data_IF_087422675058
#
_entry.id   IF_087422675058
#
_cell.length_a   1.000
_cell.length_b   1.000
_cell.length_c   1.000
_cell.angle_alpha   90.00
_cell.angle_beta   90.00
_cell.angle_gamma   90.00
#
_symmetry.space_group_name_H-M   'P 1'
#
loop_
_entity.id
_entity.type
_entity.pdbx_description
1 polymer ?
#
# COMPACT_ATOMS: atom_id res chain seq x y z
N UNK A 1 -1.85 6.17 -21.83
CA UNK A 1 -2.54 4.78 -20.72
C UNK A 1 -1.45 4.20 -20.65
N UNK A 2 -1.12 4.12 -19.24
CA UNK A 2 0.04 2.90 -18.84
C UNK A 2 -0.50 1.75 -19.07
N UNK A 3 0.24 0.50 -19.49
CA UNK A 3 -0.22 -0.66 -18.70
C UNK A 3 1.05 -1.34 -18.04
N UNK A 4 0.53 -2.48 -17.46
CA UNK A 4 1.41 -3.36 -16.13
C UNK A 4 1.47 -4.57 -17.37
N UNK A 5 2.88 -5.12 -17.30
CA UNK A 5 3.35 -6.18 -18.51
C UNK A 5 3.15 -7.38 -17.58
N UNK A 6 3.58 -7.22 -16.39
CA UNK A 6 3.91 -8.03 -14.91
C UNK A 6 4.92 -7.47 -13.67
N UNK A 7 4.23 -8.13 -12.75
CA UNK A 7 4.62 -7.67 -10.96
C UNK A 7 5.36 -8.88 -10.53
N UNK A 8 6.10 -8.48 -9.53
CA UNK A 8 5.78 -9.66 -8.02
C UNK A 8 6.06 -8.94 -6.98
N UNK A 9 5.72 -9.87 -5.77
CA UNK A 9 5.72 -9.39 -4.64
C UNK A 9 6.93 -11.13 -3.74
N UNK A 10 7.63 -10.28 -2.95
CA UNK A 10 8.78 -11.41 -1.98
C UNK A 10 7.31 -11.90 -1.30
N UNK A 11 8.29 -12.28 0.03
CA UNK A 11 7.27 -13.29 0.81
C UNK A 11 7.63 -12.23 1.93
N UNK A 12 6.54 -11.30 2.64
CA UNK A 12 6.87 -10.97 3.45
C UNK A 12 6.80 -11.16 4.80
N UNK A 13 6.60 -12.51 5.40
CA UNK A 13 6.77 -12.80 6.26
C UNK A 13 8.61 -13.19 6.80
N UNK A 14 9.17 -13.32 5.89
CA UNK A 14 10.64 -13.46 5.84
C UNK A 14 11.06 -12.74 7.05
N UNK A 15 12.29 -12.61 7.65
CA UNK A 15 13.40 -11.87 8.29
C UNK A 15 14.66 -12.03 7.48
N UNK A 16 15.03 -10.81 6.24
CA UNK A 16 15.81 -11.34 5.56
C UNK A 16 17.56 -11.11 6.43
N UNK A 17 17.68 -9.58 7.35
CA UNK A 17 18.52 -10.17 8.30
C UNK A 17 19.19 -11.47 9.09
N UNK A 18 18.14 -11.94 9.82
CA UNK A 18 18.14 -13.51 9.69
C UNK A 18 18.42 -14.74 8.96
N UNK A 19 18.47 -14.26 8.13
CA UNK A 19 19.27 -15.23 6.65
C UNK A 19 20.53 -14.96 6.22
N UNK A 20 20.85 -13.89 6.75
CA UNK A 20 22.38 -13.61 6.35
C UNK A 20 22.25 -12.72 4.97
N UNK A 21 21.44 -11.84 4.44
CA UNK A 21 20.71 -11.18 3.55
C UNK A 21 20.37 -9.37 3.69
N UNK A 22 20.93 -9.04 3.25
CA UNK A 22 20.71 -7.79 3.16
C UNK A 22 19.76 -7.12 1.73
N UNK A 23 19.81 -5.74 2.07
CA UNK A 23 18.60 -4.90 1.17
C UNK A 23 19.52 -4.99 -0.75
N UNK A 24 20.78 -5.39 -0.73
CA UNK A 24 20.98 -5.67 -2.12
C UNK A 24 20.62 -7.16 -2.13
N UNK A 25 20.38 -7.98 -1.92
CA UNK A 25 20.03 -9.56 -1.84
C UNK A 25 18.69 -9.20 -2.41
N UNK A 26 17.90 -8.70 -1.31
CA UNK A 26 16.38 -8.49 -1.67
C UNK A 26 16.31 -8.03 -3.17
N UNK A 27 16.98 -6.61 -3.13
CA UNK A 27 16.76 -6.09 -4.53
C UNK A 27 17.20 -6.73 -5.56
N UNK A 28 17.98 -7.76 -5.49
CA UNK A 28 18.30 -8.92 -6.48
C UNK A 28 17.25 -9.40 -6.91
N UNK A 29 16.91 -10.20 -5.93
CA UNK A 29 15.75 -11.32 -5.82
C UNK A 29 14.04 -10.54 -6.17
N UNK A 30 14.01 -9.68 -6.22
CA UNK A 30 12.84 -8.67 -6.78
C UNK A 30 12.93 -8.44 -8.06
N UNK A 31 14.01 -7.85 -8.83
CA UNK A 31 13.84 -7.84 -9.42
C UNK A 31 13.80 -8.92 -10.95
N UNK A 32 14.51 -9.84 -10.43
CA UNK A 32 14.71 -10.92 -11.14
C UNK A 32 13.24 -11.81 -11.40
N UNK A 33 12.89 -11.70 -10.25
CA UNK A 33 11.32 -12.10 -10.20
C UNK A 33 10.33 -11.28 -10.96
N UNK A 34 10.24 -9.88 -11.01
CA UNK A 34 9.79 -8.87 -11.49
C UNK A 34 9.28 -9.04 -13.06
N UNK A 35 10.85 -9.09 -13.61
CA UNK A 35 11.59 -9.47 -14.87
C UNK A 35 10.77 -10.65 -15.48
N UNK A 36 10.69 -11.96 -14.73
CA UNK A 36 10.71 -12.90 -14.75
C UNK A 36 8.86 -12.84 -15.00
N UNK A 37 8.37 -12.62 -14.18
CA UNK A 37 6.96 -12.38 -14.33
C UNK A 37 6.37 -11.54 -15.42
N UNK A 38 7.02 -10.60 -15.53
CA UNK A 38 6.38 -9.52 -16.99
C UNK A 38 7.31 -10.15 -18.41
N UNK A 39 7.91 -11.30 -18.21
CA UNK A 39 8.42 -12.12 -19.61
C UNK A 39 9.48 -10.67 -20.85
N UNK A 40 10.24 -10.32 -19.55
CA UNK A 40 11.17 -8.67 -20.41
C UNK A 40 12.43 -9.52 -19.72
N UNK A 41 13.68 -9.15 -20.41
CA UNK A 41 15.19 -8.78 -20.35
C UNK A 41 15.61 -7.44 -19.70
N UNK A 42 16.41 -8.02 -18.66
CA UNK A 42 17.10 -6.73 -18.14
C UNK A 42 17.31 -5.28 -19.13
N UNK A 43 17.85 -6.28 -19.95
CA UNK A 43 18.47 -5.04 -21.39
C UNK A 43 17.03 -4.12 -21.85
N UNK A 44 16.20 -4.50 -21.63
CA UNK A 44 14.60 -4.10 -22.40
C UNK A 44 14.29 -2.98 -21.76
N UNK A 45 14.49 -2.70 -20.21
CA UNK A 45 14.21 -1.29 -19.00
C UNK A 45 14.78 -0.60 -19.38
N UNK A 46 14.02 0.48 -19.61
CA UNK A 46 14.95 2.15 -20.12
C UNK A 46 14.88 3.34 -19.00
N UNK A 47 14.49 2.62 -18.01
CA UNK A 47 13.79 3.63 -16.50
C UNK A 47 13.83 3.18 -15.52
N UNK A 48 14.49 3.18 -13.93
CA UNK A 48 14.08 2.68 -13.18
C UNK A 48 13.61 3.46 -12.04
N UNK A 49 12.35 3.62 -11.31
CA UNK A 49 12.01 3.56 -10.28
C UNK A 49 11.72 3.51 -8.81
N UNK A 50 12.81 3.39 -8.03
CA UNK A 50 12.65 2.63 -6.86
C UNK A 50 12.21 3.94 -5.51
N UNK A 51 11.51 3.39 -4.64
CA UNK A 51 10.34 3.68 -3.52
C UNK A 51 10.66 2.95 -2.70
N UNK A 52 11.11 4.10 -1.70
CA UNK A 52 12.19 3.38 -0.50
C UNK A 52 12.20 4.66 0.63
N UNK A 53 11.55 4.66 1.50
CA UNK A 53 11.54 5.54 2.74
C UNK A 53 12.36 5.42 3.64
N UNK A 54 13.02 4.76 4.31
CA UNK A 54 14.41 4.62 5.58
C UNK A 54 15.07 3.75 5.28
N UNK A 55 15.57 3.76 3.92
CA UNK A 55 16.69 2.56 3.45
C UNK A 55 18.31 3.14 4.42
N UNK A 56 18.43 4.66 4.51
CA UNK A 56 19.56 4.99 5.39
C UNK A 56 19.18 5.11 6.57
N UNK A 57 18.32 5.10 7.29
CA UNK A 57 18.06 4.78 8.77
C UNK A 57 18.01 3.23 9.31
N UNK A 58 17.63 2.58 8.51
CA UNK A 58 17.62 1.23 8.94
C UNK A 58 18.75 0.73 8.33
N UNK A 59 19.48 0.96 7.32
CA UNK A 59 20.47 -0.18 6.77
C UNK A 59 21.90 0.83 6.85
N UNK A 60 21.70 2.24 6.66
CA UNK A 60 22.62 3.29 6.56
C UNK A 60 23.15 3.25 4.91
N UNK A 61 22.39 2.62 4.03
CA UNK A 61 22.09 2.67 2.72
C UNK A 61 21.36 3.30 1.93
N UNK A 62 21.80 4.85 1.88
CA UNK A 62 21.38 6.00 0.74
C UNK A 62 21.25 5.11 -0.78
N UNK A 63 21.10 6.30 -1.49
CA UNK A 63 21.34 6.34 -3.46
C UNK A 63 20.70 4.95 -3.55
N UNK A 64 19.68 4.28 -3.29
CA UNK A 64 19.34 2.94 -3.37
C UNK A 64 18.78 3.06 -5.01
N UNK A 65 18.44 4.93 -5.70
CA UNK A 65 18.31 4.59 -7.35
C UNK A 65 19.02 3.31 -8.15
N UNK A 66 21.00 3.53 -7.41
CA UNK A 66 21.57 3.02 -8.53
C UNK A 66 21.74 1.15 -7.80
N UNK A 67 20.87 0.80 -6.64
CA UNK A 67 21.42 -0.25 -6.17
C UNK A 67 20.59 -1.21 -7.35
N UNK A 68 19.65 -1.45 -8.46
CA UNK A 68 19.48 -2.21 -9.18
C UNK A 68 20.59 -2.59 -10.48
N UNK A 69 21.35 -1.50 -10.29
CA UNK A 69 22.46 -1.45 -11.65
C UNK A 69 23.60 -2.10 -10.62
N UNK A 70 23.73 -1.96 -9.62
CA UNK A 70 24.77 -2.40 -8.56
C UNK A 70 24.93 -4.12 -8.55
N UNK A 71 23.37 -4.35 -8.43
CA UNK A 71 23.00 -6.25 -8.34
C UNK A 71 22.58 -6.78 -9.94
N UNK A 72 22.27 -5.86 -10.67
CA UNK A 72 22.46 -6.46 -11.67
C UNK A 72 22.37 -5.52 -13.17
N UNK A 73 24.38 -6.27 -13.51
CA UNK A 73 25.08 -5.86 -14.52
C UNK A 73 24.83 -5.32 -16.33
N UNK A 74 23.50 -6.05 -16.14
CA UNK A 74 22.55 -5.87 -17.46
C UNK A 74 21.83 -4.29 -17.26
N UNK A 75 21.55 -3.96 -16.09
CA UNK A 75 21.12 -2.51 -15.92
C UNK A 75 22.17 -1.13 -15.50
N UNK A 76 22.86 -1.51 -15.93
CA UNK A 76 24.48 -1.06 -15.80
C UNK A 76 24.17 0.43 -17.02
N UNK A 77 24.10 2.12 -16.89
CA UNK A 77 23.28 2.90 -17.76
C UNK A 77 22.18 3.27 -17.70
N UNK A 78 21.25 2.23 -17.11
CA UNK A 78 19.86 2.63 -17.09
C UNK A 78 19.73 4.03 -16.55
N UNK A 79 18.86 5.04 -16.79
CA UNK A 79 18.67 6.25 -15.43
C UNK A 79 17.42 5.79 -14.53
N UNK A 80 18.14 6.15 -13.31
CA UNK A 80 17.57 5.18 -12.24
C UNK A 80 17.31 6.62 -10.75
N UNK A 81 15.72 6.71 -10.47
CA UNK A 81 15.60 7.55 -9.50
C UNK A 81 15.39 6.85 -8.03
N UNK A 82 15.51 7.40 -6.93
CA UNK A 82 14.44 7.08 -5.71
C UNK A 82 13.74 7.84 -5.34
N UNK A 83 12.24 7.43 -5.22
CA UNK A 83 11.59 8.02 -4.23
C UNK A 83 11.08 7.89 -3.26
N UNK A 84 10.55 9.27 -2.11
CA UNK A 84 10.37 9.27 -0.67
C UNK A 84 9.08 9.79 -0.54
N UNK A 85 8.43 9.45 0.33
CA UNK A 85 7.17 9.89 0.54
C UNK A 85 6.36 9.21 1.43
N UNK A 86 7.35 8.49 2.84
CA UNK A 86 6.56 7.38 3.91
C UNK A 86 6.00 6.55 3.03
N UNK A 87 4.80 5.52 3.60
CA UNK A 87 4.79 4.46 3.08
C UNK A 87 3.70 4.52 1.70
N UNK A 88 3.79 5.55 0.97
CA UNK A 88 3.85 5.85 -0.25
C UNK A 88 4.43 6.23 -1.27
N UNK A 89 5.54 5.85 -0.66
CA UNK A 89 7.03 5.61 -1.71
C UNK A 89 7.11 5.03 -3.22
N UNK A 90 6.43 3.89 -2.77
CA UNK A 90 6.15 3.27 -4.16
C UNK A 90 5.17 3.70 -5.46
N UNK A 91 4.26 4.33 -4.22
CA UNK A 91 3.14 4.63 -5.48
C UNK A 91 3.33 6.15 -6.18
N UNK A 92 4.39 7.23 -5.34
CA UNK A 92 5.06 8.44 -6.08
C UNK A 92 6.43 7.72 -7.19
N UNK A 93 6.82 6.50 -7.03
CA UNK A 93 7.76 5.73 -7.66
C UNK A 93 6.67 5.39 -9.30
N UNK A 94 5.45 4.53 -9.42
CA UNK A 94 4.50 4.29 -10.32
C UNK A 94 3.98 5.46 -10.39
N UNK A 95 3.93 6.66 -10.18
CA UNK A 95 3.73 8.09 -10.85
C UNK A 95 4.25 8.87 -11.60
N UNK A 96 5.90 8.77 -11.24
CA UNK A 96 6.59 9.26 -12.03
C UNK A 96 7.23 8.31 -13.21
N UNK A 97 7.15 6.64 -13.14
CA UNK A 97 7.16 6.16 -14.49
C UNK A 97 6.12 6.39 -15.40
N UNK A 98 4.91 6.53 -15.00
CA UNK A 98 3.97 6.86 -15.70
C UNK A 98 3.86 8.31 -16.11
N UNK A 99 4.27 8.89 -15.77
CA UNK A 99 4.71 10.51 -16.21
C UNK A 99 5.60 10.37 -17.22
N UNK A 100 6.45 9.81 -17.37
CA UNK A 100 7.87 9.68 -18.19
C UNK A 100 7.19 8.55 -19.18
N UNK A 101 6.80 7.77 -19.31
CA UNK A 101 5.94 6.72 -19.94
C UNK A 101 4.97 7.74 -21.08
N UNK A 102 4.23 8.50 -20.40
CA UNK A 102 3.05 9.38 -21.04
C UNK A 102 3.63 10.95 -21.95
N UNK A 103 4.78 11.07 -21.39
CA UNK A 103 5.68 11.86 -22.13
C UNK A 103 6.11 11.42 -22.87
N UNK A 104 6.71 10.60 -23.08
CA UNK A 104 7.06 9.55 -24.63
C UNK A 104 8.55 9.36 -24.63
N UNK A 105 9.09 9.51 -23.01
CA UNK A 105 10.02 9.76 -22.69
C UNK A 105 10.79 8.41 -22.36
N UNK A 106 10.64 7.52 -22.17
CA UNK A 106 10.41 5.95 -22.19
C UNK A 106 9.20 5.17 -22.81
N UNK A 107 9.82 3.81 -22.59
CA UNK A 107 8.24 2.77 -23.08
C UNK A 107 8.28 1.61 -22.43
N UNK A 108 9.30 1.00 -21.42
CA UNK A 108 9.27 0.46 -20.65
C UNK A 108 10.06 0.48 -19.55
N UNK A 109 9.67 0.63 -18.27
CA UNK A 109 10.07 1.16 -17.07
C UNK A 109 9.83 0.05 -15.79
N UNK A 110 10.81 -0.17 -15.20
CA UNK A 110 10.90 -1.07 -13.41
C UNK A 110 10.53 0.15 -12.42
N UNK A 111 9.35 -0.15 -12.20
CA UNK A 111 9.43 0.66 -10.62
C UNK A 111 9.03 -0.39 -9.57
N UNK A 112 10.19 -0.57 -8.47
CA UNK A 112 10.70 -1.28 -7.77
C UNK A 112 10.11 -0.54 -6.55
N UNK A 113 9.28 -0.97 -5.41
CA UNK A 113 9.09 -0.92 -3.99
C UNK A 113 9.87 -1.12 -3.17
N UNK A 114 11.14 -1.22 -2.16
CA UNK A 114 11.65 -1.98 -1.33
C UNK A 114 11.79 -1.27 0.24
N UNK A 115 11.83 -2.51 1.09
CA UNK A 115 12.21 -1.60 2.66
C UNK A 115 12.91 -2.90 3.18
N UNK A 116 14.07 -3.02 4.23
CA UNK A 116 14.46 -3.48 5.09
C UNK A 116 14.51 -2.71 6.78
N UNK A 117 13.57 -4.01 7.49
CA UNK A 117 13.33 -2.80 8.48
C UNK A 117 13.51 -3.84 9.18
N UNK A 118 13.57 -4.86 9.43
CA UNK A 118 13.52 -6.34 10.97
C UNK A 118 15.39 -6.48 10.88
N UNK A 119 16.45 -5.80 10.52
CA UNK A 119 17.13 -5.13 11.13
C UNK A 119 17.89 -4.89 12.27
N UNK A 120 17.03 -4.29 13.07
CA UNK A 120 16.97 -4.09 14.45
C UNK A 120 15.53 -4.99 15.29
N UNK A 121 15.69 -4.18 16.78
CA UNK A 121 14.54 -4.61 17.58
C UNK A 121 13.23 -3.52 17.47
N UNK A 122 12.25 -4.13 17.17
CA UNK A 122 10.96 -3.58 16.70
C UNK A 122 10.35 -2.51 17.64
N UNK A 123 10.91 -2.23 18.66
CA UNK A 123 10.59 -0.80 19.18
C UNK A 123 11.48 0.08 18.65
N UNK A 124 12.68 0.02 18.15
CA UNK A 124 13.66 0.67 17.84
C UNK A 124 13.06 1.19 15.92
N UNK A 125 12.87 -0.19 15.32
CA UNK A 125 12.34 -0.33 14.18
C UNK A 125 11.10 0.98 14.19
N UNK A 126 10.05 0.70 14.66
CA UNK A 126 8.93 1.93 15.01
C UNK A 126 9.71 3.22 15.28
N UNK A 127 10.47 3.68 15.76
CA UNK A 127 11.05 4.69 16.54
C UNK A 127 11.66 5.47 15.34
N UNK A 128 12.70 4.37 13.83
CA UNK A 128 12.75 5.01 13.38
C UNK A 128 12.09 5.60 12.29
N UNK A 129 10.97 4.75 11.81
CA UNK A 129 9.76 5.87 11.17
C UNK A 129 9.06 7.07 11.62
N UNK A 130 9.07 7.39 12.78
CA UNK A 130 9.01 8.78 13.08
C UNK A 130 9.69 9.47 12.26
N UNK A 131 10.74 9.47 11.62
CA UNK A 131 11.12 10.41 10.52
C UNK A 131 10.66 10.77 9.87
N UNK A 132 9.00 10.50 9.32
CA UNK A 132 8.34 11.19 8.33
C UNK A 132 7.35 11.68 9.23
N UNK A 133 7.20 12.01 10.51
CA UNK A 133 6.70 13.13 10.65
C UNK A 133 7.16 14.33 10.73
N UNK A 134 6.85 15.56 11.39
CA UNK A 134 7.54 16.70 11.63
C UNK A 134 7.87 16.76 12.95
N UNK A 135 9.47 15.92 12.94
CA UNK A 135 10.01 15.83 13.88
C UNK A 135 10.63 16.82 14.67
N UNK A 136 10.23 16.97 16.33
CA UNK A 136 10.69 18.39 16.94
C UNK A 136 9.37 19.18 16.97
N UNK A 137 8.08 18.96 16.66
CA UNK A 137 6.87 19.75 16.89
C UNK A 137 5.88 18.65 17.00
N UNK A 138 5.60 17.37 16.50
CA UNK A 138 4.46 16.68 16.73
C UNK A 138 5.29 15.52 17.47
N UNK A 139 6.20 15.14 17.72
CA UNK A 139 6.52 13.95 18.06
C UNK A 139 7.51 13.79 19.53
N UNK A 140 6.92 15.02 20.08
CA UNK A 140 7.48 15.00 21.34
C UNK A 140 6.46 14.80 22.78
N UNK A 141 7.29 13.36 23.52
CA UNK A 141 6.78 12.57 24.50
C UNK A 141 5.94 11.92 23.67
N UNK A 142 5.70 11.22 22.81
CA UNK A 142 5.39 9.84 22.16
C UNK A 142 5.92 8.64 21.80
N UNK A 143 5.69 7.70 22.26
CA UNK A 143 6.32 6.37 22.27
C UNK A 143 6.40 6.13 20.73
N UNK A 144 5.53 5.56 20.23
CA UNK A 144 5.11 5.25 19.06
C UNK A 144 4.05 5.64 18.29
N UNK A 145 4.69 6.99 17.59
CA UNK A 145 4.01 8.02 16.94
C UNK A 145 3.17 7.05 15.75
N UNK A 146 3.03 6.02 15.07
CA UNK A 146 1.93 6.24 14.10
C UNK A 146 0.95 5.74 14.90
N UNK A 147 0.83 4.85 15.84
CA UNK A 147 -0.38 4.16 16.41
C UNK A 147 -0.69 5.27 17.14
N UNK A 148 -0.02 6.51 17.83
CA UNK A 148 -0.65 7.82 18.34
C UNK A 148 -1.44 8.55 17.14
N UNK A 149 -1.03 8.76 16.05
CA UNK A 149 -1.19 9.65 15.38
C UNK A 149 -2.35 9.04 14.80
N UNK A 150 -2.99 8.24 14.35
CA UNK A 150 -3.98 6.86 13.77
C UNK A 150 -4.95 7.25 15.08
N UNK A 151 -4.44 6.67 16.21
CA UNK A 151 -5.94 6.67 17.23
C UNK A 151 -6.25 8.07 17.10
N UNK A 152 -5.75 9.32 17.14
CA UNK A 152 -5.99 10.59 16.60
C UNK A 152 -7.56 10.75 15.89
N UNK A 153 -6.81 9.69 14.47
CA UNK A 153 -7.75 10.32 13.45
C UNK A 153 -8.93 9.09 13.68
N UNK A 154 -8.93 8.70 14.35
CA UNK A 154 -10.12 7.55 15.11
C UNK A 154 -10.88 8.42 16.32
N UNK A 155 -10.12 9.45 16.95
CA UNK A 155 -10.86 10.30 18.39
C UNK A 155 -11.21 10.92 17.32
N UNK A 156 -10.99 11.55 16.28
CA UNK A 156 -12.04 12.97 15.73
C UNK A 156 -12.73 12.18 14.57
N UNK A 157 -12.92 11.33 14.40
CA UNK A 157 -13.99 10.31 13.65
C UNK A 157 -15.20 10.47 14.68
N UNK A 158 -14.82 9.38 15.88
CA UNK A 158 -15.52 9.54 16.52
C UNK A 158 -16.03 10.48 17.25
N UNK A 159 -15.43 11.83 17.35
CA UNK A 159 -16.21 12.98 18.01
C UNK A 159 -16.91 14.05 16.85
N UNK A 160 -16.97 13.18 15.25
CA UNK A 160 -18.00 14.29 14.45
C UNK A 160 -18.95 12.91 14.21
N UNK A 161 -18.97 11.65 14.32
CA UNK A 161 -19.94 10.83 14.06
C UNK A 161 -20.00 9.78 14.55
N UNK A 162 -19.09 9.24 16.02
CA UNK A 162 -19.28 7.99 16.35
C UNK A 162 -18.45 7.08 16.05
N UNK A 163 -17.71 6.28 16.73
CA UNK A 163 -16.87 4.97 16.30
C UNK A 163 -16.93 3.93 17.17
N UNK A 164 -17.60 2.68 17.35
CA UNK A 164 -16.93 1.37 17.80
C UNK A 164 -15.80 0.96 17.59
N UNK A 165 -15.11 0.59 19.24
CA UNK A 165 -14.07 0.03 19.20
C UNK A 165 -14.38 -1.67 18.15
N UNK A 166 -15.40 -2.21 18.73
CA UNK A 166 -15.89 -3.44 17.76
C UNK A 166 -15.54 -3.09 16.38
N UNK A 167 -15.57 -1.89 15.67
CA UNK A 167 -15.76 -2.14 14.31
C UNK A 167 -13.89 -2.49 13.98
N UNK A 168 -13.24 -2.06 14.64
CA UNK A 168 -11.77 -1.37 14.42
C UNK A 168 -11.30 -2.98 14.85
N UNK A 169 -12.35 -3.80 15.44
CA UNK A 169 -11.54 -5.47 15.58
C UNK A 169 -11.69 -6.04 14.56
N UNK A 170 -13.11 -5.77 13.88
CA UNK A 170 -13.77 -6.46 13.32
C UNK A 170 -13.12 -6.70 11.69
N UNK A 171 -12.36 -4.78 11.51
CA UNK A 171 -11.36 -4.87 9.98
C UNK A 171 -10.27 -5.72 10.40
N UNK A 172 -9.33 -5.40 11.85
CA UNK A 172 -8.53 -6.40 12.07
C UNK A 172 -8.92 -7.70 11.81
N UNK A 173 -9.84 -8.32 11.80
CA UNK A 173 -10.16 -9.75 12.07
C UNK A 173 -10.00 -10.24 10.85
N UNK A 174 -10.91 -9.09 10.27
CA UNK A 174 -10.97 -9.45 8.58
C UNK A 174 -9.65 -9.56 7.58
N UNK A 175 -9.32 -8.92 8.14
CA UNK A 175 -7.54 -8.53 7.26
C UNK A 175 -6.63 -9.65 7.24
N UNK A 176 -6.74 -10.10 8.51
CA UNK A 176 -5.45 -10.96 9.12
C UNK A 176 -5.93 -12.66 8.97
N UNK A 177 -7.18 -12.70 8.99
CA UNK A 177 -8.17 -13.99 8.05
C UNK A 177 -7.79 -13.96 6.76
N UNK A 178 -8.21 -12.62 6.15
CA UNK A 178 -7.87 -12.61 4.85
C UNK A 178 -6.08 -13.07 4.29
N UNK A 179 -5.40 -12.54 5.15
CA UNK A 179 -4.07 -12.77 4.61
C UNK A 179 -3.94 -14.77 5.12
N UNK A 180 -3.92 -15.13 5.97
CA UNK A 180 -4.50 -16.95 5.59
C UNK A 180 -3.95 -17.39 4.24
N UNK A 181 -5.17 -16.69 3.58
CA UNK A 181 -5.21 -17.51 1.90
C UNK A 181 -3.95 -16.68 0.83
N UNK A 182 -3.04 -15.61 1.71
CA UNK A 182 -2.37 -15.03 0.69
C UNK A 182 -0.84 -15.79 0.86
N UNK A 183 -0.10 -16.45 0.02
CA UNK A 183 1.22 -17.28 0.23
C UNK A 183 2.26 -16.56 0.39
N UNK A 184 2.55 -14.18 0.18
CA UNK A 184 3.10 -13.89 0.69
C UNK A 184 2.76 -13.14 1.56
N UNK A 185 2.06 -13.64 2.48
CA UNK A 185 1.59 -12.74 3.38
C UNK A 185 2.15 -12.12 4.77
N UNK A 186 2.18 -11.32 5.46
CA UNK A 186 3.55 -11.81 6.81
C UNK A 186 2.81 -12.51 7.94
N UNK A 187 1.65 -12.74 8.02
CA UNK A 187 1.08 -13.18 9.42
C UNK A 187 0.06 -14.76 8.53
N UNK A 188 0.76 -14.83 7.07
CA UNK A 188 -0.84 -16.37 6.88
C UNK A 188 -0.50 -17.79 7.95
N UNK A 189 0.68 -17.51 9.01
CA UNK A 189 0.42 -18.67 9.86
C UNK A 189 0.59 -18.76 11.45
N UNK A 190 -0.49 -17.09 10.91
CA UNK A 190 -0.79 -16.89 12.36
C UNK A 190 -1.97 -17.72 12.90
N UNK A 191 -1.93 -18.30 14.50
CA UNK A 191 -3.10 -18.91 14.77
C UNK A 191 -3.85 -17.87 15.64
N UNK A 192 -4.95 -17.44 14.89
CA UNK A 192 -5.61 -16.37 15.33
C UNK A 192 -7.60 -17.30 15.98
N UNK A 193 -7.35 -16.84 16.90
CA UNK A 193 -8.68 -17.23 17.96
C UNK A 193 -9.57 -15.85 18.30
N UNK A 194 -11.12 -16.18 18.67
CA UNK A 194 -11.60 -15.33 19.46
C UNK A 194 -11.06 -14.59 20.12
N UNK A 195 -10.41 -14.46 20.88
CA UNK A 195 -9.80 -13.83 22.45
C UNK A 195 -8.44 -13.01 21.29
N UNK A 196 -7.89 -13.18 19.83
CA UNK A 196 -7.04 -12.49 19.34
C UNK A 196 -7.75 -11.06 18.88
N UNK A 197 -8.60 -10.77 19.29
CA UNK A 197 -9.70 -9.47 18.71
C UNK A 197 -10.14 -9.54 19.93
N UNK A 198 -10.25 -9.76 21.15
CA UNK A 198 -11.08 -9.20 22.50
C UNK A 198 -10.61 -7.88 23.07
N UNK A 199 -11.17 -7.54 24.03
CA UNK A 199 -10.45 -6.10 24.84
C UNK A 199 -9.82 -7.02 26.03
N UNK A 200 -9.59 -8.01 26.02
CA UNK A 200 -8.49 -8.92 26.81
C UNK A 200 -7.19 -8.42 26.72
N UNK A 201 -6.48 -7.45 27.37
CA UNK A 201 -4.85 -6.76 27.81
C UNK A 201 -3.93 -8.07 27.43
N UNK A 202 -4.27 -9.14 27.65
CA UNK A 202 -3.69 -10.49 27.56
C UNK A 202 -3.31 -10.66 26.44
N UNK A 203 -4.52 -10.70 25.71
CA UNK A 203 -4.31 -12.00 24.19
C UNK A 203 -4.10 -10.77 22.96
N UNK A 204 -4.62 -9.69 23.54
CA UNK A 204 -4.56 -8.55 22.74
C UNK A 204 -4.23 -7.03 23.41
N UNK A 205 -3.28 -6.67 23.63
CA UNK A 205 -2.87 -5.89 24.30
C UNK A 205 -2.73 -4.36 23.73
N UNK A 206 -3.48 -3.25 24.75
CA UNK A 206 -3.43 -1.72 24.05
C UNK A 206 -2.06 -1.47 23.73
N UNK A 207 -1.68 -1.28 22.57
CA UNK A 207 -0.59 -0.17 21.71
C UNK A 207 -0.45 1.12 21.89
N UNK A 208 -1.58 1.98 21.76
CA UNK A 208 -1.69 3.32 22.11
C UNK A 208 -3.42 3.66 22.06
N UNK A 209 -4.01 4.40 22.85
CA UNK A 209 -5.21 5.18 23.23
C UNK A 209 -6.57 4.03 22.73
N UNK A 210 -6.97 3.22 21.64
CA UNK A 210 -7.94 2.21 21.83
C UNK A 210 -7.74 1.64 20.74
N UNK A 211 -6.50 1.56 20.24
CA UNK A 211 -5.36 0.65 19.38
C UNK A 211 -5.24 -0.36 19.95
N UNK A 212 -5.62 -1.58 19.62
CA UNK A 212 -4.82 -2.88 20.38
C UNK A 212 -3.87 -3.63 19.16
N UNK A 213 -2.71 -4.92 19.84
CA UNK A 213 -2.03 -5.44 18.90
C UNK A 213 -2.62 -5.59 17.56
N UNK A 214 -3.51 -6.23 17.29
CA UNK A 214 -4.10 -6.59 15.82
C UNK A 214 -5.34 -6.05 14.80
N UNK A 215 -4.59 -4.15 15.71
CA UNK A 215 -4.89 -2.95 14.84
C UNK A 215 -4.00 -2.44 14.17
N UNK A 216 -3.16 -2.89 14.35
CA UNK A 216 -1.56 -2.62 14.07
C UNK A 216 -0.74 -3.28 13.25
N UNK A 217 -0.51 -2.98 12.05
CA UNK A 217 0.24 -3.92 11.13
C UNK A 217 1.95 -3.41 11.90
N UNK A 218 2.83 -4.95 11.50
CA UNK A 218 4.14 -5.29 12.03
C UNK A 218 5.17 -4.80 10.78
N UNK A 219 5.92 -4.64 11.65
CA UNK A 219 7.68 -4.54 11.12
C UNK A 219 7.89 -5.68 10.12
N UNK A 220 7.90 -5.10 8.80
CA UNK A 220 8.10 -5.91 7.73
C UNK A 220 9.49 -5.88 6.79
N UNK A 221 10.11 -6.65 6.38
CA UNK A 221 11.02 -6.74 5.50
C UNK A 221 10.32 -7.09 3.96
N UNK A 222 10.79 -6.59 3.10
CA UNK A 222 9.69 -6.93 1.65
C UNK A 222 10.51 -5.96 0.61
N UNK A 223 10.18 -6.31 -0.72
CA UNK A 223 9.94 -6.07 -2.07
C UNK A 223 8.83 -6.55 -3.05
N UNK A 224 8.75 -5.27 -3.70
CA UNK A 224 7.50 -5.47 -4.72
C UNK A 224 7.63 -4.64 -6.00
N UNK A 225 7.08 -4.79 -6.94
CA UNK A 225 7.25 -4.34 -8.54
C UNK A 225 6.60 -4.87 -9.40
N UNK A 226 6.57 -3.76 -10.39
CA UNK A 226 6.13 -4.15 -11.74
C UNK A 226 6.66 -3.49 -12.79
N UNK A 227 6.60 -4.44 -14.29
CA UNK A 227 7.33 -3.53 -15.29
C UNK A 227 5.75 -2.38 -15.63
N UNK A 228 5.91 -1.17 -15.98
CA UNK A 228 5.25 -0.64 -16.91
C UNK A 228 5.44 -0.22 -18.30
N UNK A 229 4.68 -0.58 -19.23
CA UNK A 229 5.14 -0.24 -20.56
C UNK A 229 3.92 0.76 -20.85
N UNK A 230 4.75 1.27 -22.24
CA UNK A 230 3.62 2.04 -23.31
C UNK A 230 2.68 1.34 -24.29
N UNK A 231 1.85 1.99 -24.76
CA UNK A 231 0.95 1.21 -25.99
C UNK A 231 1.52 1.14 -26.95
N UNK A 232 2.92 1.50 -27.07
CA UNK A 232 3.86 1.82 -28.44
C UNK A 232 4.55 0.39 -28.30
N UNK A 233 4.86 0.03 -26.86
CA UNK A 233 5.73 -0.91 -26.57
C UNK A 233 5.26 -2.03 -27.24
N UNK A 234 3.75 -1.98 -26.71
CA UNK A 234 3.23 -2.93 -26.59
C UNK A 234 2.43 -3.50 -28.15
N UNK A 235 2.58 -2.80 -29.14
CA UNK A 235 2.05 -2.76 -30.07
C UNK A 235 3.42 -3.25 -31.29
N UNK A 236 4.28 -2.59 -31.17
CA UNK A 236 5.88 -2.88 -31.53
C UNK A 236 6.55 -4.45 -31.56
N UNK A 237 5.87 -4.91 -30.41
CA UNK A 237 6.71 -6.47 -29.97
C UNK A 237 5.03 -7.08 -30.07
N UNK A 238 3.96 -6.85 -30.32
CA UNK A 238 2.68 -8.14 -30.92
C UNK A 238 2.71 -8.11 -28.65
N UNK A 239 2.29 -7.56 -28.07
CA UNK A 239 2.27 -8.19 -26.44
C UNK A 239 1.03 -7.78 -26.09
N UNK A 240 0.28 -8.72 -25.13
CA UNK A 240 -0.93 -7.73 -24.49
C UNK A 240 -0.46 -7.68 -23.50
N UNK A 241 -0.91 -5.97 -22.54
CA UNK A 241 -0.37 -6.34 -21.08
C UNK A 241 -1.56 -7.22 -20.26
N UNK A 242 -1.06 -7.52 -18.97
CA UNK A 242 -2.01 -8.32 -17.73
C UNK A 242 -3.10 -7.42 -17.42
N UNK A 243 -2.55 -6.08 -17.48
CA UNK A 243 -3.52 -4.84 -16.80
C UNK A 243 -3.19 -3.96 -16.77
N UNK A 244 -4.30 -2.41 -16.63
CA UNK A 244 -3.94 -0.96 -17.33
C UNK A 244 -4.25 -0.15 -15.61
N UNK A 245 -3.27 0.76 -15.88
CA UNK A 245 -3.72 1.95 -14.75
C UNK A 245 -4.48 2.74 -16.04
N UNK A 246 -5.86 2.78 -15.35
CA UNK A 246 -7.12 3.63 -16.11
C UNK A 246 -7.03 4.94 -15.08
N UNK A 247 -6.77 4.87 -14.33
CA UNK A 247 -7.28 6.60 -13.05
C UNK A 247 -6.26 6.45 -12.17
N UNK A 248 -5.73 7.51 -11.79
CA UNK A 248 -4.49 7.88 -10.87
C UNK A 248 -5.32 9.58 -10.01
N UNK A 249 -5.33 9.88 -8.63
CA UNK A 249 -5.18 10.46 -7.87
C UNK A 249 -3.69 10.87 -7.11
N UNK A 250 -3.91 12.17 -6.99
CA UNK A 250 -2.55 12.37 -5.82
C UNK A 250 -2.73 13.85 -4.93
N UNK A 251 -2.68 13.66 -3.60
CA UNK A 251 -3.04 15.20 -3.07
C UNK A 251 -1.46 14.67 -2.23
N UNK A 252 -0.83 15.72 -2.12
CA UNK A 252 0.45 16.23 -0.77
C UNK A 252 -0.74 17.47 -0.17
N UNK A 253 -0.46 17.09 1.29
CA UNK A 253 -0.91 18.08 2.44
C UNK A 253 0.60 18.29 3.97
N UNK A 254 0.37 18.80 4.31
CA UNK A 254 1.11 19.09 5.47
C UNK A 254 1.22 18.26 6.25
N UNK A 255 2.38 18.20 7.05
CA UNK A 255 3.03 16.82 7.81
C UNK A 255 1.98 16.62 9.28
N UNK A 256 1.41 17.85 10.06
CA UNK A 256 0.55 17.93 11.63
C UNK A 256 -0.90 17.34 11.18
N UNK A 257 -0.66 16.52 11.63
CA UNK A 257 -1.86 16.03 11.91
C UNK A 257 -3.38 16.88 12.17
N UNK A 258 -2.98 17.62 13.36
CA UNK A 258 -4.00 18.74 13.76
C UNK A 258 -4.36 19.69 12.87
N UNK A 259 -3.71 19.88 11.88
CA UNK A 259 -3.49 21.05 10.97
C UNK A 259 -4.27 20.18 9.93
N UNK A 260 -4.28 19.13 9.60
CA UNK A 260 -5.81 18.43 8.56
C UNK A 260 -6.74 18.91 9.40
N UNK A 261 -7.07 17.98 11.05
CA UNK A 261 -8.43 18.21 11.52
C UNK A 261 -8.57 19.73 11.30
N UNK A 262 -8.06 20.65 11.38
CA UNK A 262 -8.61 22.23 11.64
C UNK A 262 -9.15 22.48 10.86
N UNK A 263 -7.88 22.31 9.14
CA UNK A 263 -8.46 22.61 8.25
C UNK A 263 -9.97 21.37 7.21
N UNK A 264 -10.74 20.80 7.83
CA UNK A 264 -11.22 19.69 7.70
C UNK A 264 -12.30 20.58 8.53
N UNK A 265 -12.83 20.79 9.25
CA UNK A 265 -13.47 21.53 10.53
C UNK A 265 -15.13 21.67 9.86
N UNK A 266 -15.47 21.95 8.46
CA UNK A 266 -16.42 22.46 7.75
C UNK A 266 -16.23 21.37 6.95
N UNK A 267 -15.75 19.92 6.79
CA UNK A 267 -15.58 19.37 5.72
C UNK A 267 -16.92 17.70 6.48
N UNK A 268 -17.85 17.69 5.47
CA UNK A 268 -18.29 16.11 6.11
C UNK A 268 -17.68 15.00 6.11
N UNK A 269 -15.99 14.96 5.43
CA UNK A 269 -14.71 13.94 5.57
C UNK A 269 -13.83 14.65 6.28
N UNK A 270 -13.55 13.38 7.25
CA UNK A 270 -12.17 13.72 8.17
C UNK A 270 -11.28 14.07 7.33
N UNK A 271 -10.67 13.42 6.58
CA UNK A 271 -9.20 13.83 5.46
C UNK A 271 -10.18 14.01 3.91
N UNK A 272 -10.28 15.70 3.87
CA UNK A 272 -10.95 15.57 2.28
C UNK A 272 -10.20 15.67 1.40
N UNK A 273 -8.65 15.86 1.64
CA UNK A 273 -7.72 15.41 1.00
C UNK A 273 -7.58 14.13 0.28
N UNK A 274 -8.02 12.99 0.80
CA UNK A 274 -8.05 11.32 1.00
C UNK A 274 -9.24 11.48 0.14
N UNK A 275 -10.70 11.92 0.24
CA UNK A 275 -11.52 11.66 -0.77
C UNK A 275 -10.61 12.20 -2.06
N UNK A 276 -10.32 13.55 -2.16
CA UNK A 276 -9.97 14.42 -3.58
C UNK A 276 -9.25 13.12 -4.30
N UNK A 277 -8.38 12.74 -3.65
CA UNK A 277 -7.52 11.76 -4.35
C UNK A 277 -8.11 10.68 -5.17
N UNK A 278 -8.89 10.22 -4.54
CA UNK A 278 -9.92 8.70 -4.76
C UNK A 278 -10.65 9.37 -6.07
N UNK A 279 -11.17 10.47 -5.88
CA UNK A 279 -12.38 10.95 -6.45
C UNK A 279 -11.61 11.32 -8.07
N UNK A 280 -10.58 11.83 -7.91
CA UNK A 280 -9.40 12.45 -9.19
C UNK A 280 -9.21 10.72 -9.99
N UNK A 281 -8.89 9.92 -9.03
CA UNK A 281 -8.52 8.85 -9.74
C UNK A 281 -9.89 7.56 -10.51
N UNK A 282 -11.00 8.36 -9.90
CA UNK A 282 -12.28 7.85 -10.61
C UNK A 282 -12.53 8.81 -11.72
N UNK A 283 -12.89 9.98 -11.63
CA UNK A 283 -12.62 10.82 -12.63
C UNK A 283 -11.50 10.38 -14.12
N UNK A 284 -10.71 10.28 -13.60
CA UNK A 284 -9.67 9.89 -14.85
C UNK A 284 -9.95 8.40 -15.41
N UNK A 285 -10.82 7.57 -14.46
CA UNK A 285 -10.65 6.25 -15.14
C UNK A 285 -12.37 6.55 -15.67
N UNK A 286 -13.23 7.47 -15.89
CA UNK A 286 -14.12 7.69 -16.51
C UNK A 286 -15.33 7.11 -14.86
N UNK A 287 -14.95 7.04 -14.09
CA UNK A 287 -16.11 5.96 -13.51
C UNK A 287 -16.80 6.70 -12.21
N UNK A 288 -17.87 6.81 -11.75
CA UNK A 288 -18.71 8.06 -11.03
C UNK A 288 -18.75 7.28 -9.50
N UNK A 289 -18.44 6.24 -9.22
CA UNK A 289 -18.03 5.89 -7.70
C UNK A 289 -17.48 4.09 -7.34
N UNK A 290 -17.77 3.59 -6.49
CA UNK A 290 -17.05 2.53 -6.03
C UNK A 290 -18.08 1.50 -6.23
N UNK A 291 -19.34 1.69 -6.66
CA UNK A 291 -20.53 0.58 -7.79
C UNK A 291 -19.97 0.43 -9.00
N UNK A 292 -19.06 0.66 -9.46
CA UNK A 292 -17.81 0.83 -10.76
C UNK A 292 -16.98 -0.18 -11.04
N UNK A 293 -16.60 -0.29 -9.13
CA UNK A 293 -15.88 -1.34 -8.91
C UNK A 293 -16.05 -2.71 -8.26
N UNK A 294 -14.86 -3.77 -8.27
CA UNK A 294 -15.06 -5.27 -7.55
C UNK A 294 -14.44 -5.20 -6.62
N UNK A 295 -13.23 -4.14 -6.51
CA UNK A 295 -12.72 -4.65 -4.99
C UNK A 295 -11.75 -3.14 -4.54
N UNK A 296 -11.02 -3.29 -3.60
CA UNK A 296 -10.43 -1.87 -3.26
C UNK A 296 -9.23 -2.69 -2.11
N UNK A 297 -7.99 -2.26 -2.61
CA UNK A 297 -6.97 -2.25 -1.51
C UNK A 297 -6.01 -1.07 -1.22
N UNK A 298 -6.82 -1.10 0.09
CA UNK A 298 -7.29 0.17 0.85
C UNK A 298 -5.27 0.05 2.07
N UNK A 299 -4.87 0.86 2.14
CA UNK A 299 -4.11 1.42 3.34
C UNK A 299 -4.63 1.64 4.98
N UNK A 300 -4.22 0.24 5.21
CA UNK A 300 -4.58 -0.02 6.60
C UNK A 300 -3.22 -0.64 7.62
N UNK A 301 -2.40 0.60 7.95
CA UNK A 301 -1.26 0.38 8.45
C UNK A 301 -1.73 0.13 9.98
N UNK A 302 -2.83 0.99 10.47
CA UNK A 302 -3.86 0.69 11.60
C UNK A 302 -5.28 0.68 10.77
N UNK A 303 -5.88 -0.25 11.81
CA UNK A 303 -7.17 0.04 11.22
C UNK A 303 -8.54 0.90 11.02
N UNK A 304 -7.97 2.23 11.82
CA UNK A 304 -9.15 3.82 11.60
C UNK A 304 -8.43 4.13 10.46
N UNK A 305 -7.67 3.76 9.69
CA UNK A 305 -7.16 4.06 8.34
C UNK A 305 -8.16 3.51 7.06
N UNK A 306 -8.46 2.37 7.20
CA UNK A 306 -9.38 1.57 7.07
C UNK A 306 -10.89 1.75 6.90
N UNK A 307 -11.09 2.22 8.29
CA UNK A 307 -12.91 2.81 8.90
C UNK A 307 -12.67 4.00 8.03
N UNK A 308 -12.05 4.79 7.71
CA UNK A 308 -11.99 6.07 7.01
C UNK A 308 -12.16 5.91 6.13
N UNK A 309 -11.44 4.94 5.01
CA UNK A 309 -11.37 5.04 3.62
C UNK A 309 -12.86 4.40 3.09
N UNK A 310 -13.19 3.89 3.80
CA UNK A 310 -14.64 3.49 3.87
C UNK A 310 -15.61 4.27 3.18
N UNK A 311 -15.94 5.03 3.97
CA UNK A 311 -16.35 6.35 3.47
C UNK A 311 -15.89 7.20 2.17
N UNK A 312 -14.80 7.28 2.86
CA UNK A 312 -13.70 8.16 1.52
C UNK A 312 -14.05 7.59 0.11
N UNK A 313 -13.95 6.67 0.15
CA UNK A 313 -14.20 5.84 -1.50
C UNK A 313 -15.86 5.70 -1.44
N UNK A 314 -16.91 6.52 -0.47
CA UNK A 314 -18.08 6.92 -1.10
C UNK A 314 -18.62 5.23 -1.03
N UNK A 315 -18.35 3.76 0.27
CA UNK A 315 -19.01 2.67 0.01
C UNK A 315 -20.04 2.63 1.13
N UNK A 316 -20.32 3.67 1.62
CA UNK A 316 -21.25 4.42 2.32
C UNK A 316 -21.33 6.14 2.57
N UNK A 317 -22.07 6.59 3.38
CA UNK A 317 -22.03 7.99 3.02
C UNK A 317 -21.66 8.58 4.22
N UNK A 318 -20.56 9.90 4.63
CA UNK A 318 -19.84 10.10 5.12
C UNK A 318 -20.24 10.10 6.92
N UNK A 319 -19.60 9.61 7.59
CA UNK A 319 -19.66 9.05 8.97
C UNK A 319 -20.87 7.93 9.47
N UNK A 320 -20.66 7.40 8.20
CA UNK A 320 -21.58 6.00 8.09
C UNK A 320 -20.76 4.82 7.83
N UNK A 321 -19.23 4.74 8.32
CA UNK A 321 -18.47 2.97 8.19
C UNK A 321 -19.26 2.36 8.97
N UNK A 322 -19.13 2.20 9.59
CA UNK A 322 -20.03 1.17 10.53
C UNK A 322 -21.29 0.04 9.52
N UNK A 323 -22.07 0.71 8.67
CA UNK A 323 -22.90 -0.32 7.97
C UNK A 323 -22.23 -0.75 7.51
N UNK A 324 -21.00 -0.48 6.56
CA UNK A 324 -20.05 -2.02 5.62
C UNK A 324 -19.64 -2.40 6.76
N UNK A 325 -19.19 -2.56 7.72
CA UNK A 325 -18.74 -3.30 8.80
C UNK A 325 -19.71 -4.26 9.34
N UNK A 326 -20.82 -3.90 9.67
CA UNK A 326 -22.08 -4.26 10.66
C UNK A 326 -22.58 -5.45 9.47
N UNK A 327 -22.74 -4.98 7.75
CA UNK A 327 -23.32 -6.23 7.21
C UNK A 327 -22.46 -6.77 6.18
N UNK A 328 -21.11 -7.14 6.88
CA UNK A 328 -20.69 -7.85 6.21
C UNK A 328 -19.68 -7.13 4.80
N UNK A 329 -20.39 -6.01 4.53
CA UNK A 329 -19.98 -5.65 2.94
C UNK A 329 -18.45 -5.64 2.24
N UNK A 330 -17.51 -5.58 3.03
CA UNK A 330 -15.87 -5.81 2.91
C UNK A 330 -15.74 -6.72 2.90
N UNK A 331 -16.07 -8.13 3.51
CA UNK A 331 -15.91 -9.49 3.07
C UNK A 331 -15.20 -9.88 1.63
N UNK A 332 -14.50 -10.75 1.57
CA UNK A 332 -13.80 -11.42 0.01
C UNK A 332 -15.52 -11.24 -1.27
N UNK A 333 -16.30 -12.19 -0.61
CA UNK A 333 -17.90 -12.25 -1.06
C UNK A 333 -18.68 -11.22 -1.08
N UNK A 334 -18.54 -9.75 0.06
CA UNK A 334 -19.33 -9.31 0.35
C UNK A 334 -19.67 -8.53 -0.92
N UNK A 335 -20.32 -6.84 -0.75
CA UNK A 335 -21.15 -6.07 -1.77
C UNK A 335 -19.73 -5.35 -2.29
N UNK A 336 -18.85 -4.98 -1.44
CA UNK A 336 -17.35 -4.40 -2.11
C UNK A 336 -16.27 -4.85 -1.00
N UNK A 337 -15.66 -6.25 -1.68
CA UNK A 337 -14.85 -6.61 -0.89
C UNK A 337 -13.04 -5.48 -0.96
N UNK A 338 -12.83 -5.36 0.11
CA UNK A 338 -11.75 -4.63 0.95
C UNK A 338 -10.48 -5.52 1.39
N UNK A 339 -9.71 -5.02 0.99
CA UNK A 339 -8.20 -5.83 1.44
C UNK A 339 -8.44 -7.41 1.71
N UNK A 340 -8.58 -7.75 0.66
CA UNK A 340 -8.87 -9.28 -0.39
C UNK A 340 -7.26 -9.84 0.12
N UNK A 341 -6.06 -9.49 -0.19
CA UNK A 341 -4.92 -9.98 0.39
C UNK A 341 -4.68 -9.96 1.56
N UNK A 342 -5.77 -9.43 2.42
CA UNK A 342 -4.88 -9.55 3.83
C UNK A 342 -4.47 -7.87 4.69
N UNK A 343 -4.35 -6.78 3.24
CA UNK A 343 -4.42 -5.75 3.74
C UNK A 343 -2.54 -5.46 3.90
N UNK A 344 -2.43 -4.25 4.97
CA UNK A 344 -1.13 -4.05 5.78
C UNK A 344 -1.04 -4.70 6.52
N UNK A 345 -2.05 -4.97 7.41
CA UNK A 345 -2.18 -5.46 9.02
C UNK A 345 -1.72 -6.86 8.85
N UNK A 346 -2.85 -7.74 7.82
CA UNK A 346 -2.51 -9.13 7.69
C UNK A 346 -1.28 -9.38 7.08
N UNK A 347 -1.15 -8.57 5.49
CA UNK A 347 -0.26 -9.13 4.31
C UNK A 347 0.84 -8.42 4.91
N UNK A 348 1.28 -7.40 5.54
CA UNK A 348 2.44 -6.93 5.99
C UNK A 348 2.72 -5.68 5.42
N UNK A 349 3.69 -4.79 5.71
CA UNK A 349 4.05 -3.40 5.51
C UNK A 349 5.75 -2.89 5.13
N UNK A 350 6.31 -3.79 4.12
CA UNK A 350 7.62 -3.08 4.25
C UNK A 350 7.39 -1.76 3.59
N UNK A 351 7.73 -0.25 4.35
CA UNK A 351 7.02 1.21 3.74
C UNK A 351 6.63 2.01 2.83
N UNK A 352 8.03 1.47 1.91
CA UNK A 352 8.73 1.66 0.47
C UNK A 352 8.13 0.71 -0.16
N UNK A 353 7.88 0.03 -0.39
CA UNK A 353 7.00 -1.15 -0.91
C UNK A 353 5.79 -0.88 -1.38
N UNK A 354 4.91 -0.83 -0.06
CA UNK A 354 3.39 -0.87 -0.23
C UNK A 354 2.65 -0.54 -1.58
N UNK A 355 2.85 0.46 -1.93
CA UNK A 355 2.38 1.52 -3.12
C UNK A 355 2.16 0.18 -4.68
N UNK A 356 3.72 -0.37 -4.60
CA UNK A 356 4.27 -1.26 -5.71
C UNK A 356 3.14 -2.76 -5.73
N UNK A 357 2.97 -2.96 -3.82
CA UNK A 357 2.41 -4.19 -4.03
C UNK A 357 1.10 -4.08 -3.80
N UNK A 358 0.27 -3.18 -3.62
CA UNK A 358 -1.15 -2.72 -4.20
C UNK A 358 -1.68 -3.11 -5.57
N UNK A 359 -0.46 -2.54 -6.29
CA UNK A 359 -0.03 -2.77 -8.06
C UNK A 359 -0.12 -4.23 -8.46
N UNK A 360 0.67 -5.06 -7.28
CA UNK A 360 0.96 -6.20 -7.80
C UNK A 360 -0.21 -7.22 -7.31
N UNK A 361 -1.05 -6.74 -6.13
CA UNK A 361 -2.46 -7.35 -6.00
C UNK A 361 -3.36 -7.32 -6.89
N UNK A 362 -3.57 -5.66 -7.03
CA UNK A 362 -4.93 -5.37 -8.23
C UNK A 362 -4.56 -5.79 -9.48
N UNK A 363 -3.12 -5.81 -9.97
CA UNK A 363 -3.13 -6.60 -11.18
C UNK A 363 -3.35 -8.27 -11.05
N UNK A 364 -3.17 -9.42 -10.24
CA UNK A 364 -3.84 -10.49 -9.59
C UNK A 364 -4.99 -10.75 -9.96
N UNK A 365 -5.40 -9.66 -8.69
CA UNK A 365 -7.36 -9.86 -9.00
C UNK A 365 -7.85 -9.78 -10.14
N UNK A 366 -7.51 -8.53 -10.76
CA UNK A 366 -8.35 -8.40 -12.29
C UNK A 366 -8.00 -9.42 -13.33
N UNK A 367 -6.64 -10.03 -12.69
CA UNK A 367 -5.99 -11.25 -14.14
C UNK A 367 -6.69 -12.77 -13.81
N UNK A 368 -7.18 -12.95 -12.76
CA UNK A 368 -8.13 -13.89 -11.51
C UNK A 368 -6.83 -15.09 -11.24
N UNK A 369 -5.74 -14.68 -11.02
CA UNK A 369 -4.04 -15.06 -10.83
C UNK A 369 -4.13 -14.60 -9.19
N UNK A 370 -4.99 -14.21 -8.55
CA UNK A 370 -4.56 -13.92 -6.72
C UNK A 370 -4.85 -15.45 -6.22
N UNK A 371 -5.52 -16.51 -7.06
CA UNK A 371 -5.00 -17.76 -6.19
C UNK A 371 -6.12 -17.79 -4.60
N UNK A 372 -5.45 -18.20 -3.32
CA UNK A 372 -6.64 -18.41 -2.42
C UNK A 372 -7.49 -16.79 -2.37
N UNK A 373 -6.74 -15.87 -2.32
CA UNK A 373 -7.41 -13.72 -2.35
C UNK A 373 -8.01 -14.16 -3.09
N UNK A 374 -8.53 -14.42 -4.29
CA UNK A 374 -9.29 -13.78 -5.46
C UNK A 374 -10.31 -13.53 -5.06
N UNK A 375 -11.11 -12.44 -5.37
CA UNK A 375 -12.18 -12.09 -5.58
C UNK A 375 -12.80 -12.00 -6.91
N UNK A 376 -14.17 -13.14 -7.26
CA UNK A 376 -14.73 -13.63 -7.80
C UNK A 376 -15.20 -12.41 -9.01
N UNK A 377 -14.25 -12.69 -10.36
CA UNK A 377 -14.88 -12.08 -11.42
C UNK A 377 -14.15 -10.64 -11.44
N UNK A 378 -13.48 -10.10 -10.34
CA UNK A 378 -12.87 -8.91 -10.45
C UNK A 378 -12.32 -8.51 -11.47
N UNK A 379 -12.42 -7.03 -12.22
CA UNK A 379 -12.12 -6.67 -14.07
C UNK A 379 -11.91 -4.90 -13.65
N UNK A 380 -12.39 -4.91 -12.04
CA UNK A 380 -11.72 -3.14 -11.76
C UNK A 380 -11.48 -2.89 -10.01
N UNK A 381 -10.44 -2.76 -10.24
CA UNK A 381 -9.50 -3.04 -8.49
C UNK A 381 -8.85 -1.44 -8.30
N UNK A 382 -9.45 -0.84 -7.31
CA UNK A 382 -8.95 0.69 -7.29
C UNK A 382 -7.92 0.61 -6.05
N UNK A 383 -6.84 1.02 -5.56
CA UNK A 383 -5.92 1.25 -4.53
C UNK A 383 -6.44 2.71 -3.86
N UNK A 384 -5.56 2.18 -2.31
CA UNK A 384 -5.39 3.98 -1.47
C UNK A 384 -4.78 3.59 -1.01
N UNK A 385 -2.90 4.33 -1.15
CA UNK A 385 -1.90 4.15 -0.29
C UNK A 385 -1.54 5.51 0.24
N UNK A 386 -1.60 5.99 1.42
CA UNK A 386 -1.22 6.69 2.41
C UNK A 386 0.09 7.05 2.88
N UNK A 387 0.93 7.72 2.89
CA UNK A 387 2.30 8.22 3.42
C UNK A 387 2.00 9.12 4.34
N UNK A 388 2.91 8.71 5.69
CA UNK A 388 2.47 9.88 7.00
C UNK A 388 1.18 9.41 7.61
N UNK A 389 0.78 10.49 8.17
CA UNK A 389 -0.62 11.27 8.79
C UNK A 389 -1.50 11.80 7.88
N UNK A 390 -1.05 10.82 6.28
CA UNK A 390 -2.26 11.38 5.19
C UNK A 390 -1.54 12.51 4.90
N UNK A 391 -0.47 12.54 4.72
CA UNK A 391 0.47 13.78 4.45
C UNK A 391 0.64 13.60 2.62
N UNK A 392 0.25 11.82 2.16
CA UNK A 392 0.73 12.04 0.79
C UNK A 392 -0.17 10.94 0.78
N UNK A 393 -0.79 11.08 -0.37
CA UNK A 393 -2.34 10.12 -0.65
C UNK A 393 -2.19 9.99 -2.54
N UNK A 394 -2.08 8.61 -2.68
CA UNK A 394 -1.91 7.88 -3.89
C UNK A 394 -3.41 7.09 -3.95
N UNK A 395 -4.41 7.13 -4.96
CA UNK A 395 -5.15 6.11 -5.53
C UNK A 395 -4.73 5.72 -7.23
N UNK A 396 -4.87 4.70 -7.49
CA UNK A 396 -5.12 3.77 -8.90
C UNK A 396 -6.63 3.30 -9.02
N UNK A 397 -6.49 3.18 -10.30
CA UNK A 397 -7.70 2.14 -10.76
C UNK A 397 -6.98 1.21 -12.09
N UNK A 398 -7.18 0.12 -11.53
CA UNK A 398 -6.16 -1.14 -12.47
C UNK A 398 -7.58 -1.97 -13.08
N UNK A 399 -7.56 -1.95 -14.03
CA UNK A 399 -8.32 -2.46 -15.07
C UNK A 399 -7.54 -3.92 -15.90
N UNK A 400 -8.10 -5.38 -15.76
CA UNK A 400 -8.11 -6.21 -16.36
C UNK A 400 -7.77 -5.84 -18.39
N UNK A 401 -6.88 -6.29 -18.60
CA UNK A 401 -6.63 -6.35 -20.52
C UNK A 401 -7.63 -6.60 -21.29
N UNK A 402 -8.98 -6.16 -21.94
CA UNK A 402 -9.68 -6.81 -22.40
C UNK A 402 -8.72 -7.44 -23.58
N UNK A 403 -9.00 -8.93 -23.81
CA UNK A 403 -8.71 -9.56 -25.21
C UNK A 403 -9.25 -8.32 -26.26
#
# INVERSE_FOLDING_TARGET
>A
MTAILGGHQTDFARNIAKQDLDVSDLTKEAIEAILADAGVDAAEIESIHVGNAFGQLYNGQGHLGAMPATVLPELWGVPAMRHEAACASSSMAALAAMAEIEAGRYDCVLVLGIEQEKNMPGAQAASVQTAAAWVGHETEGVEFFWPYAFNRVADEYDRRYGISDEHLRAIGELNLRNAQDNPNAQTRMWKLTPESFSDDDHANPVVEGRLRRNDVTQITDGAAGVVLVSNRWLEARHRTPKARIVGWGHTTVGLPIDQKFERSSDSEYVMPHVRRAITDAFGRAGISGPEDLDAIETHDCMTPSEYLAIDHFGITAAGESFKAVEQGWLERDGKMPVNASGGLIGGGHPVGATGARMLVDSMKQVTGTAGGYQVDGATRVATLNIGGSTATTASFIVEGAVE
#
